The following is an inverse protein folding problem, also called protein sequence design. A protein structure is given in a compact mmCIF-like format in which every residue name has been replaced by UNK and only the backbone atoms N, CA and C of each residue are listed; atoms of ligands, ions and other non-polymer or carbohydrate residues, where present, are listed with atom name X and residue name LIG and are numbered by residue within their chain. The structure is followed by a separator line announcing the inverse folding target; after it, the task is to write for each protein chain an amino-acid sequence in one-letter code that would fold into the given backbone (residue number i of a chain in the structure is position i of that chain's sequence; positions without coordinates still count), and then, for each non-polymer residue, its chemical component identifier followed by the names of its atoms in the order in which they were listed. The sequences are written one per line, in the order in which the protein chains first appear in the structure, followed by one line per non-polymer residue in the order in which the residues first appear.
data_IF_792019266309
#
_entry.id   IF_792019266309
#
_cell.length_a   1.000
_cell.length_b   1.000
_cell.length_c   1.000
_cell.angle_alpha   90.00
_cell.angle_beta   90.00
_cell.angle_gamma   90.00
#
_symmetry.space_group_name_H-M   'P 1'
#
loop_
_entity.id
_entity.type
_entity.pdbx_description
1 polymer ?
2 non-polymer ?
3 non-polymer ?
4 non-polymer ?
5 non-polymer ?
6 water ?
#
# COMPACT_ATOMS: atom_id res chain seq x y z
N UNK A 1 -7.54 9.17 -29.38
CA UNK A 1 -6.10 9.21 -29.61
C UNK A 1 -5.48 10.41 -28.85
N UNK A 2 -4.96 10.15 -27.64
CA UNK A 2 -4.32 11.15 -26.78
C UNK A 2 -2.92 10.68 -26.38
N UNK A 3 -1.93 11.59 -26.42
CA UNK A 3 -0.54 11.28 -26.11
C UNK A 3 0.03 12.11 -24.95
N UNK A 4 1.12 11.59 -24.35
CA UNK A 4 1.87 12.21 -23.25
C UNK A 4 3.36 12.16 -23.61
N UNK A 5 4.07 13.31 -23.49
CA UNK A 5 5.50 13.40 -23.78
C UNK A 5 6.29 13.57 -22.48
N UNK A 6 7.25 12.67 -22.22
CA UNK A 6 8.09 12.68 -21.02
C UNK A 6 9.56 12.53 -21.43
N UNK A 7 10.38 13.56 -21.13
CA UNK A 7 11.82 13.64 -21.39
C UNK A 7 12.19 13.26 -22.85
N UNK A 8 11.39 13.74 -23.80
CA UNK A 8 11.58 13.48 -25.22
C UNK A 8 10.81 12.29 -25.78
N UNK A 9 10.49 11.30 -24.92
CA UNK A 9 9.77 10.08 -25.32
C UNK A 9 8.26 10.31 -25.31
N UNK A 10 7.58 9.82 -26.36
CA UNK A 10 6.12 9.97 -26.52
C UNK A 10 5.43 8.65 -26.14
N UNK A 11 4.33 8.75 -25.36
CA UNK A 11 3.53 7.63 -24.88
C UNK A 11 2.06 7.81 -25.27
N UNK A 12 1.41 6.73 -25.70
CA UNK A 12 0.00 6.72 -26.09
C UNK A 12 -0.86 6.20 -24.94
N UNK A 13 -1.90 6.96 -24.55
CA UNK A 13 -2.80 6.61 -23.44
C UNK A 13 -3.77 5.49 -23.86
N UNK A 14 -3.84 4.42 -23.04
CA UNK A 14 -4.77 3.30 -23.22
C UNK A 14 -6.06 3.61 -22.46
N UNK A 15 -5.95 3.96 -21.16
CA UNK A 15 -7.06 4.28 -20.26
C UNK A 15 -6.58 4.94 -18.97
N UNK A 16 -7.46 5.68 -18.30
CA UNK A 16 -7.19 6.29 -17.00
C UNK A 16 -7.56 5.25 -15.96
N UNK A 17 -6.58 4.87 -15.12
CA UNK A 17 -6.80 3.83 -14.12
C UNK A 17 -6.98 4.42 -12.71
N UNK A 18 -6.55 5.67 -12.51
CA UNK A 18 -6.67 6.36 -11.23
C UNK A 18 -6.75 7.87 -11.34
N UNK A 19 -7.39 8.52 -10.34
CA UNK A 19 -7.53 9.97 -10.24
C UNK A 19 -7.67 10.40 -8.79
N UNK A 20 -6.99 11.49 -8.45
CA UNK A 20 -7.02 12.08 -7.12
C UNK A 20 -7.54 13.50 -7.18
N UNK A 21 -6.93 14.38 -6.39
CA UNK A 21 -7.28 15.80 -6.35
C UNK A 21 -6.75 16.50 -7.57
N UNK A 22 -5.41 16.52 -7.70
CA UNK A 22 -4.69 17.14 -8.82
C UNK A 22 -3.89 16.10 -9.62
N UNK A 23 -3.94 14.82 -9.21
CA UNK A 23 -3.20 13.74 -9.87
C UNK A 23 -4.10 12.77 -10.66
N UNK A 24 -3.51 12.16 -11.70
CA UNK A 24 -4.12 11.16 -12.59
C UNK A 24 -3.11 10.08 -12.96
N UNK A 25 -3.51 8.80 -12.98
CA UNK A 25 -2.62 7.71 -13.39
C UNK A 25 -3.20 7.08 -14.66
N UNK A 26 -2.38 6.97 -15.70
CA UNK A 26 -2.78 6.41 -16.99
C UNK A 26 -1.97 5.19 -17.36
N UNK A 27 -2.65 4.23 -18.01
CA UNK A 27 -2.04 3.03 -18.60
C UNK A 27 -1.58 3.49 -19.98
N UNK A 28 -0.28 3.42 -20.27
CA UNK A 28 0.24 3.96 -21.53
C UNK A 28 1.13 2.94 -22.27
N UNK A 29 1.43 3.26 -23.54
CA UNK A 29 2.31 2.48 -24.41
C UNK A 29 3.35 3.38 -25.05
N UNK A 30 4.61 2.91 -25.12
CA UNK A 30 5.67 3.66 -25.80
C UNK A 30 5.59 3.34 -27.31
N UNK A 31 6.57 3.80 -28.12
CA UNK A 31 6.60 3.56 -29.56
C UNK A 31 6.79 2.06 -29.89
N UNK A 32 7.43 1.29 -28.97
CA UNK A 32 7.70 -0.14 -29.12
C UNK A 32 6.53 -0.99 -28.57
N UNK A 33 5.40 -0.33 -28.21
CA UNK A 33 4.16 -0.89 -27.67
C UNK A 33 4.37 -1.58 -26.30
N UNK A 34 5.35 -1.10 -25.52
CA UNK A 34 5.63 -1.60 -24.17
C UNK A 34 4.73 -0.84 -23.20
N UNK A 35 4.10 -1.56 -22.26
CA UNK A 35 3.16 -0.96 -21.30
C UNK A 35 3.91 -0.30 -20.13
N UNK A 36 3.40 0.86 -19.71
CA UNK A 36 3.87 1.67 -18.59
C UNK A 36 2.70 2.35 -17.93
N UNK A 37 2.89 2.81 -16.70
CA UNK A 37 1.89 3.59 -15.99
C UNK A 37 2.47 4.98 -15.79
N UNK A 38 1.74 6.02 -16.18
CA UNK A 38 2.22 7.38 -16.03
C UNK A 38 1.32 8.13 -15.06
N UNK A 39 1.94 8.70 -14.01
CA UNK A 39 1.24 9.53 -13.05
C UNK A 39 1.44 10.98 -13.44
N UNK A 40 0.34 11.71 -13.64
CA UNK A 40 0.35 13.13 -13.97
C UNK A 40 -0.13 13.91 -12.76
N UNK A 41 0.57 14.98 -12.41
CA UNK A 41 0.21 15.84 -11.27
C UNK A 41 0.16 17.28 -11.78
N UNK A 42 -1.01 17.94 -11.63
CA UNK A 42 -1.19 19.34 -12.03
C UNK A 42 -0.78 20.19 -10.82
N UNK A 43 0.30 20.98 -10.97
CA UNK A 43 0.84 21.80 -9.88
C UNK A 43 0.40 23.27 -9.89
N UNK A 44 -0.41 23.68 -10.90
CA UNK A 44 -0.89 25.06 -11.06
C UNK A 44 -1.61 25.59 -9.81
N UNK A 45 -2.46 24.76 -9.18
CA UNK A 45 -3.17 25.13 -7.96
C UNK A 45 -2.73 24.20 -6.82
N UNK A 46 -1.44 24.30 -6.43
CA UNK A 46 -0.82 23.49 -5.37
C UNK A 46 -0.02 24.33 -4.38
N UNK A 47 -0.26 24.11 -3.07
CA UNK A 47 0.41 24.80 -1.97
C UNK A 47 1.79 24.19 -1.70
N UNK A 48 2.64 24.91 -0.92
CA UNK A 48 4.02 24.54 -0.57
C UNK A 48 4.15 23.16 0.09
N UNK A 49 3.24 22.81 1.01
CA UNK A 49 3.26 21.51 1.71
C UNK A 49 2.81 20.37 0.78
N UNK A 50 1.89 20.65 -0.16
CA UNK A 50 1.41 19.66 -1.15
C UNK A 50 2.54 19.41 -2.16
N UNK A 51 3.25 20.48 -2.57
CA UNK A 51 4.39 20.43 -3.51
C UNK A 51 5.56 19.65 -2.90
N UNK A 52 5.84 19.87 -1.60
CA UNK A 52 6.92 19.23 -0.85
C UNK A 52 6.70 17.72 -0.70
N UNK A 53 5.44 17.30 -0.49
CA UNK A 53 5.08 15.88 -0.34
C UNK A 53 5.34 15.11 -1.64
N UNK A 54 5.06 15.72 -2.80
CA UNK A 54 5.30 15.12 -4.11
C UNK A 54 6.80 15.06 -4.40
N UNK A 55 7.57 16.08 -3.97
CA UNK A 55 9.03 16.15 -4.12
C UNK A 55 9.70 15.04 -3.30
N UNK A 56 9.28 14.90 -2.02
CA UNK A 56 9.80 13.91 -1.07
C UNK A 56 9.48 12.47 -1.51
N UNK A 57 8.29 12.27 -2.10
CA UNK A 57 7.84 10.96 -2.60
C UNK A 57 8.67 10.54 -3.83
N UNK A 58 8.95 11.48 -4.77
CA UNK A 58 9.77 11.20 -5.97
C UNK A 58 11.21 10.84 -5.53
N UNK A 59 11.77 11.62 -4.59
CA UNK A 59 13.12 11.43 -4.05
C UNK A 59 13.28 10.05 -3.41
N UNK A 60 12.34 9.67 -2.53
CA UNK A 60 12.40 8.38 -1.87
C UNK A 60 12.13 7.23 -2.82
N UNK A 61 11.25 7.43 -3.84
CA UNK A 61 10.99 6.39 -4.84
C UNK A 61 12.27 6.08 -5.64
N UNK A 62 12.98 7.14 -6.07
CA UNK A 62 14.24 7.05 -6.83
C UNK A 62 15.36 6.38 -6.03
N UNK A 63 15.50 6.73 -4.75
CA UNK A 63 16.52 6.20 -3.84
C UNK A 63 16.30 4.72 -3.53
N UNK A 64 15.06 4.33 -3.24
CA UNK A 64 14.70 2.96 -2.84
C UNK A 64 14.53 1.99 -4.02
N UNK A 65 14.91 2.40 -5.24
CA UNK A 65 14.86 1.56 -6.45
C UNK A 65 15.84 0.40 -6.36
N UNK A 66 17.10 0.73 -6.01
CA UNK A 66 18.24 -0.19 -5.89
C UNK A 66 18.18 -1.10 -4.65
N UNK A 67 17.40 -0.72 -3.62
CA UNK A 67 17.32 -1.47 -2.36
C UNK A 67 16.35 -2.65 -2.38
N UNK A 68 15.24 -2.57 -3.15
CA UNK A 68 14.28 -3.67 -3.23
C UNK A 68 13.50 -3.67 -4.54
N UNK A 69 13.25 -4.87 -5.09
CA UNK A 69 12.46 -5.04 -6.32
C UNK A 69 10.97 -5.18 -5.96
N UNK A 70 10.62 -5.11 -4.65
CA UNK A 70 9.25 -5.17 -4.16
C UNK A 70 8.66 -3.75 -4.00
N UNK A 71 9.39 -2.76 -4.54
CA UNK A 71 9.02 -1.35 -4.63
C UNK A 71 8.81 -1.09 -6.12
N UNK A 72 7.71 -0.38 -6.49
CA UNK A 72 7.40 -0.05 -7.89
C UNK A 72 8.61 0.63 -8.57
N UNK A 73 8.89 0.24 -9.83
CA UNK A 73 9.99 0.81 -10.59
C UNK A 73 9.61 2.17 -11.14
N UNK A 74 10.48 3.17 -10.94
CA UNK A 74 10.34 4.52 -11.46
C UNK A 74 11.45 4.67 -12.49
N UNK A 75 11.10 4.52 -13.78
CA UNK A 75 12.06 4.55 -14.88
C UNK A 75 12.55 5.96 -15.15
N UNK A 76 11.62 6.94 -15.24
CA UNK A 76 11.94 8.33 -15.49
C UNK A 76 10.85 9.25 -14.94
N UNK A 77 11.17 10.54 -14.81
CA UNK A 77 10.26 11.56 -14.30
C UNK A 77 10.58 12.92 -14.88
N UNK A 78 9.56 13.77 -14.98
CA UNK A 78 9.66 15.15 -15.46
C UNK A 78 8.94 16.03 -14.44
N UNK A 79 9.65 17.02 -13.89
CA UNK A 79 9.06 17.92 -12.90
C UNK A 79 9.41 19.37 -13.25
N UNK A 80 8.35 20.18 -13.43
CA UNK A 80 8.41 21.62 -13.70
C UNK A 80 7.53 22.30 -12.65
N UNK A 81 7.38 23.63 -12.72
CA UNK A 81 6.56 24.38 -11.76
C UNK A 81 5.06 24.17 -12.02
N UNK A 82 4.69 23.74 -13.24
CA UNK A 82 3.31 23.55 -13.65
C UNK A 82 2.84 22.09 -13.52
N UNK A 83 3.74 21.09 -13.73
CA UNK A 83 3.33 19.69 -13.68
C UNK A 83 4.43 18.70 -13.26
N UNK A 84 4.02 17.44 -13.03
CA UNK A 84 4.85 16.27 -12.73
C UNK A 84 4.38 15.11 -13.62
N UNK A 85 5.33 14.41 -14.25
CA UNK A 85 5.10 13.21 -15.04
C UNK A 85 6.02 12.12 -14.51
N UNK A 86 5.45 10.99 -14.07
CA UNK A 86 6.23 9.88 -13.52
C UNK A 86 6.00 8.62 -14.35
N UNK A 87 7.04 8.14 -15.05
CA UNK A 87 6.97 6.93 -15.87
C UNK A 87 7.31 5.75 -14.96
N UNK A 88 6.30 4.92 -14.65
CA UNK A 88 6.46 3.78 -13.76
C UNK A 88 6.08 2.47 -14.43
N UNK A 89 6.47 1.33 -13.80
CA UNK A 89 6.12 0.01 -14.33
C UNK A 89 4.60 -0.18 -14.13
N UNK A 90 3.95 -0.83 -15.10
CA UNK A 90 2.52 -1.07 -15.04
C UNK A 90 2.24 -2.46 -14.53
N UNK A 91 1.39 -2.56 -13.52
CA UNK A 91 1.00 -3.85 -12.94
C UNK A 91 -0.27 -4.37 -13.56
N UNK A 92 -0.62 -5.62 -13.21
CA UNK A 92 -1.84 -6.27 -13.71
C UNK A 92 -3.07 -5.73 -12.98
N UNK A 93 -3.03 -5.75 -11.63
CA UNK A 93 -4.13 -5.30 -10.77
C UNK A 93 -3.59 -4.95 -9.36
N UNK A 94 -4.24 -4.00 -8.67
CA UNK A 94 -3.92 -3.65 -7.29
C UNK A 94 -4.52 -4.73 -6.39
N UNK A 95 -3.96 -4.92 -5.18
CA UNK A 95 -4.41 -5.96 -4.24
C UNK A 95 -5.87 -5.76 -3.77
N UNK A 96 -6.35 -4.49 -3.67
CA UNK A 96 -7.72 -4.19 -3.24
C UNK A 96 -8.76 -4.70 -4.25
N UNK A 97 -8.55 -4.41 -5.56
CA UNK A 97 -9.45 -4.85 -6.64
C UNK A 97 -9.40 -6.37 -6.82
N UNK A 98 -8.23 -6.99 -6.55
CA UNK A 98 -7.99 -8.43 -6.63
C UNK A 98 -8.73 -9.17 -5.51
N UNK A 99 -8.69 -8.62 -4.27
CA UNK A 99 -9.35 -9.22 -3.12
C UNK A 99 -10.87 -9.02 -3.15
N UNK A 100 -11.35 -7.92 -3.79
CA UNK A 100 -12.77 -7.61 -3.94
C UNK A 100 -13.48 -8.60 -4.88
N UNK A 101 -12.70 -9.30 -5.73
CA UNK A 101 -13.19 -10.31 -6.67
C UNK A 101 -13.56 -11.62 -5.94
N UNK A 102 -13.31 -11.68 -4.61
CA UNK A 102 -13.57 -12.79 -3.68
C UNK A 102 -12.80 -14.00 -4.26
N UNK A 103 -13.53 -15.06 -4.70
CA UNK A 103 -13.02 -16.35 -5.19
C UNK A 103 -12.29 -17.12 -4.04
N UNK A 104 -11.29 -17.97 -4.39
CA UNK A 104 -10.52 -18.75 -3.42
C UNK A 104 -9.05 -18.36 -3.51
N UNK A 105 -8.46 -18.01 -2.36
CA UNK A 105 -7.05 -17.62 -2.25
C UNK A 105 -6.22 -18.84 -1.80
N UNK A 106 -5.19 -19.17 -2.60
CA UNK A 106 -4.28 -20.29 -2.32
C UNK A 106 -3.38 -19.96 -1.12
N UNK A 107 -3.14 -20.91 -0.18
CA UNK A 107 -2.28 -20.61 0.98
C UNK A 107 -0.83 -20.28 0.57
N UNK A 108 -0.36 -20.85 -0.56
CA UNK A 108 0.97 -20.64 -1.12
C UNK A 108 1.10 -19.21 -1.68
N UNK A 109 0.05 -18.72 -2.38
CA UNK A 109 0.01 -17.38 -2.98
C UNK A 109 -0.11 -16.30 -1.89
N UNK A 110 -0.93 -16.54 -0.85
CA UNK A 110 -1.14 -15.65 0.29
C UNK A 110 0.18 -15.47 1.08
N UNK A 111 0.92 -16.58 1.30
CA UNK A 111 2.21 -16.60 2.00
C UNK A 111 3.27 -15.86 1.18
N UNK A 112 3.26 -16.04 -0.16
CA UNK A 112 4.19 -15.40 -1.09
C UNK A 112 3.94 -13.88 -1.13
N UNK A 113 2.65 -13.48 -1.12
CA UNK A 113 2.22 -12.08 -1.13
C UNK A 113 2.59 -11.39 0.18
N UNK A 114 2.43 -12.09 1.33
CA UNK A 114 2.77 -11.59 2.67
C UNK A 114 4.27 -11.31 2.79
N UNK A 115 5.12 -12.21 2.23
CA UNK A 115 6.57 -12.06 2.21
C UNK A 115 6.99 -10.81 1.45
N UNK A 116 6.36 -10.56 0.28
CA UNK A 116 6.63 -9.40 -0.56
C UNK A 116 6.27 -8.10 0.17
N UNK A 117 5.15 -8.11 0.90
CA UNK A 117 4.67 -6.96 1.68
C UNK A 117 5.64 -6.64 2.81
N UNK A 118 6.12 -7.68 3.54
CA UNK A 118 7.07 -7.52 4.64
C UNK A 118 8.38 -6.94 4.13
N UNK A 119 8.88 -7.44 2.97
CA UNK A 119 10.12 -6.97 2.36
C UNK A 119 10.03 -5.51 1.94
N UNK A 120 8.92 -5.11 1.29
CA UNK A 120 8.71 -3.73 0.82
C UNK A 120 8.64 -2.75 2.01
N UNK A 121 7.84 -3.06 3.03
CA UNK A 121 7.64 -2.23 4.21
C UNK A 121 8.95 -2.23 5.04
N UNK A 122 9.67 -3.36 5.10
CA UNK A 122 10.96 -3.46 5.79
C UNK A 122 11.98 -2.49 5.18
N UNK A 123 12.03 -2.43 3.83
CA UNK A 123 12.92 -1.56 3.06
C UNK A 123 12.64 -0.08 3.37
N UNK A 124 11.36 0.33 3.44
CA UNK A 124 11.01 1.73 3.71
C UNK A 124 11.33 2.10 5.18
N UNK A 125 11.13 1.15 6.12
CA UNK A 125 11.41 1.35 7.54
C UNK A 125 12.92 1.55 7.78
N UNK A 126 13.77 0.83 7.03
CA UNK A 126 15.23 0.91 7.09
C UNK A 126 15.76 2.29 6.66
N UNK A 127 14.99 3.01 5.83
CA UNK A 127 15.36 4.35 5.35
C UNK A 127 14.56 5.44 6.11
N UNK A 128 14.05 5.07 7.28
CA UNK A 128 13.32 5.96 8.18
C UNK A 128 11.94 6.41 7.74
N UNK A 129 11.29 5.64 6.85
CA UNK A 129 9.95 5.97 6.38
C UNK A 129 8.92 5.03 7.01
N UNK A 130 7.88 5.61 7.62
CA UNK A 130 6.73 4.89 8.16
C UNK A 130 5.55 5.32 7.29
N UNK A 131 4.87 4.36 6.64
CA UNK A 131 3.76 4.64 5.72
C UNK A 131 2.58 5.29 6.47
N UNK A 132 2.12 4.67 7.58
CA UNK A 132 1.02 5.10 8.48
C UNK A 132 -0.40 4.98 7.86
N UNK A 133 -0.50 4.74 6.53
CA UNK A 133 -1.80 4.61 5.88
C UNK A 133 -1.81 3.42 4.90
N UNK A 134 -1.22 2.28 5.31
CA UNK A 134 -1.18 1.08 4.47
C UNK A 134 -2.56 0.46 4.32
N UNK A 135 -2.89 0.09 3.09
CA UNK A 135 -4.15 -0.55 2.68
C UNK A 135 -3.86 -1.42 1.43
N UNK A 136 -4.73 -2.38 1.02
CA UNK A 136 -4.41 -3.21 -0.15
C UNK A 136 -4.19 -2.42 -1.45
N UNK A 137 -4.81 -1.22 -1.57
CA UNK A 137 -4.69 -0.33 -2.74
C UNK A 137 -3.25 0.20 -2.93
N UNK A 138 -2.41 0.17 -1.85
CA UNK A 138 -1.02 0.61 -1.87
C UNK A 138 -0.08 -0.48 -2.42
N UNK A 139 -0.62 -1.67 -2.68
CA UNK A 139 0.10 -2.82 -3.21
C UNK A 139 -0.41 -3.20 -4.59
N UNK A 140 0.52 -3.55 -5.48
CA UNK A 140 0.30 -3.90 -6.89
C UNK A 140 0.76 -5.32 -7.20
N UNK A 141 -0.02 -6.05 -8.02
CA UNK A 141 0.38 -7.40 -8.46
C UNK A 141 1.05 -7.28 -9.84
N UNK A 142 2.36 -7.57 -9.88
CA UNK A 142 3.22 -7.53 -11.07
C UNK A 142 4.03 -8.83 -11.12
N UNK A 143 3.98 -9.56 -12.26
CA UNK A 143 4.72 -10.82 -12.50
C UNK A 143 4.54 -11.85 -11.34
N UNK A 144 3.31 -11.96 -10.83
CA UNK A 144 2.98 -12.85 -9.73
C UNK A 144 3.48 -12.45 -8.36
N UNK A 145 4.09 -11.24 -8.22
CA UNK A 145 4.60 -10.75 -6.94
C UNK A 145 3.97 -9.40 -6.57
N UNK A 146 3.89 -9.10 -5.26
CA UNK A 146 3.34 -7.86 -4.76
C UNK A 146 4.42 -6.77 -4.66
N UNK A 147 4.06 -5.55 -5.07
CA UNK A 147 4.96 -4.40 -5.03
C UNK A 147 4.29 -3.21 -4.38
N UNK A 148 5.02 -2.48 -3.53
CA UNK A 148 4.53 -1.28 -2.87
C UNK A 148 4.54 -0.12 -3.87
N UNK A 149 3.40 0.55 -4.01
CA UNK A 149 3.18 1.63 -4.97
C UNK A 149 3.66 2.98 -4.41
N UNK A 150 3.26 3.33 -3.18
CA UNK A 150 3.62 4.61 -2.58
C UNK A 150 4.11 4.46 -1.13
N UNK A 151 4.70 5.52 -0.58
CA UNK A 151 5.26 5.50 0.77
C UNK A 151 4.42 6.34 1.76
N UNK A 152 3.21 6.69 1.35
CA UNK A 152 2.24 7.45 2.13
C UNK A 152 2.61 8.89 2.43
N UNK A 153 3.59 9.44 1.69
CA UNK A 153 4.06 10.83 1.85
C UNK A 153 3.12 11.76 1.04
N UNK A 154 2.85 11.39 -0.23
CA UNK A 154 1.97 12.14 -1.15
C UNK A 154 0.49 11.72 -0.97
N UNK A 155 -0.45 12.49 -1.57
CA UNK A 155 -1.89 12.27 -1.52
C UNK A 155 -2.32 10.94 -2.18
N UNK A 156 -3.27 10.24 -1.53
CA UNK A 156 -3.82 8.97 -1.99
C UNK A 156 -4.78 9.17 -3.18
N UNK A 157 -4.91 8.15 -4.05
CA UNK A 157 -5.76 8.22 -5.25
C UNK A 157 -6.80 7.10 -5.29
N UNK A 158 -8.00 7.40 -5.85
CA UNK A 158 -9.11 6.44 -5.98
C UNK A 158 -9.12 5.78 -7.39
N UNK A 159 -9.63 4.53 -7.50
CA UNK A 159 -9.61 3.84 -8.81
C UNK A 159 -10.58 4.40 -9.87
N UNK A 160 -10.35 3.98 -11.13
CA UNK A 160 -11.15 4.31 -12.31
C UNK A 160 -11.15 3.11 -13.27
N UNK A 161 -12.34 2.74 -13.77
CA UNK A 161 -12.51 1.62 -14.69
C UNK A 161 -13.83 1.69 -15.45
N UNK A 170 -13.67 7.90 -1.54
CA UNK A 170 -14.14 7.15 -0.37
C UNK A 170 -13.04 6.17 0.06
N UNK A 171 -12.45 6.42 1.22
CA UNK A 171 -11.39 5.60 1.81
C UNK A 171 -11.85 4.72 2.95
N UNK A 172 -10.92 4.00 3.59
CA UNK A 172 -11.25 3.12 4.71
C UNK A 172 -10.53 3.52 6.01
N UNK A 173 -11.16 3.16 7.15
CA UNK A 173 -10.68 3.38 8.51
C UNK A 173 -10.42 2.00 9.17
N UNK A 174 -10.67 0.91 8.41
CA UNK A 174 -10.51 -0.49 8.82
C UNK A 174 -9.05 -0.89 9.11
N UNK A 175 -8.08 -0.23 8.44
CA UNK A 175 -6.65 -0.52 8.56
C UNK A 175 -5.93 0.46 9.49
N UNK A 176 -6.66 1.44 10.06
CA UNK A 176 -6.13 2.46 10.98
C UNK A 176 -5.72 1.82 12.33
N UNK A 177 -4.45 2.01 12.79
CA UNK A 177 -4.03 1.42 14.07
C UNK A 177 -4.61 2.14 15.30
N UNK A 178 -4.73 1.47 16.48
CA UNK A 178 -5.30 2.15 17.66
C UNK A 178 -4.48 3.32 18.19
N UNK A 179 -3.15 3.37 17.90
CA UNK A 179 -2.26 4.46 18.32
C UNK A 179 -2.66 5.77 17.67
N UNK A 180 -3.05 5.73 16.38
CA UNK A 180 -3.46 6.88 15.58
C UNK A 180 -4.79 7.46 16.06
N UNK A 181 -5.66 6.62 16.66
CA UNK A 181 -6.96 6.99 17.21
C UNK A 181 -6.76 7.55 18.64
N UNK A 182 -5.87 6.91 19.44
CA UNK A 182 -5.53 7.32 20.82
C UNK A 182 -4.82 8.68 20.82
N UNK A 183 -4.08 8.99 19.73
CA UNK A 183 -3.39 10.27 19.51
C UNK A 183 -4.42 11.31 19.03
N UNK A 184 -3.99 12.58 18.82
CA UNK A 184 -4.79 13.74 18.36
C UNK A 184 -6.07 13.93 19.20
N UNK A 195 4.72 12.17 19.62
CA UNK A 195 4.20 11.31 18.56
C UNK A 195 4.28 9.83 18.94
N UNK A 196 3.17 9.10 18.77
CA UNK A 196 3.07 7.67 19.10
C UNK A 196 3.25 6.79 17.83
N UNK A 197 3.26 7.41 16.63
CA UNK A 197 3.41 6.71 15.35
C UNK A 197 4.87 6.24 15.18
N UNK A 198 5.03 4.91 15.02
CA UNK A 198 6.32 4.23 14.87
C UNK A 198 6.19 3.11 13.80
N UNK A 199 7.28 2.36 13.44
CA UNK A 199 7.12 1.28 12.44
C UNK A 199 6.05 0.25 12.82
N UNK A 200 5.70 0.13 14.13
CA UNK A 200 4.68 -0.78 14.65
C UNK A 200 3.28 -0.46 14.10
N UNK A 201 3.02 0.81 13.73
CA UNK A 201 1.75 1.25 13.16
C UNK A 201 1.49 0.58 11.81
N UNK A 202 2.56 0.37 11.02
CA UNK A 202 2.49 -0.33 9.73
C UNK A 202 2.25 -1.83 9.93
N UNK A 203 2.74 -2.41 11.05
CA UNK A 203 2.55 -3.83 11.37
C UNK A 203 1.05 -4.13 11.53
N UNK A 204 0.33 -3.26 12.28
CA UNK A 204 -1.12 -3.39 12.49
C UNK A 204 -1.86 -3.41 11.16
N UNK A 205 -1.59 -2.41 10.29
CA UNK A 205 -2.21 -2.26 8.97
C UNK A 205 -1.91 -3.47 8.08
N UNK A 206 -0.67 -4.00 8.13
CA UNK A 206 -0.27 -5.19 7.37
C UNK A 206 -1.04 -6.42 7.88
N UNK A 207 -1.23 -6.48 9.21
CA UNK A 207 -1.99 -7.54 9.87
C UNK A 207 -3.45 -7.55 9.46
N UNK A 208 -4.04 -6.35 9.24
CA UNK A 208 -5.41 -6.17 8.79
C UNK A 208 -5.58 -6.68 7.35
N UNK A 209 -4.56 -6.47 6.48
CA UNK A 209 -4.58 -6.93 5.09
C UNK A 209 -4.47 -8.46 5.07
N UNK A 210 -3.56 -9.03 5.89
CA UNK A 210 -3.38 -10.48 6.00
C UNK A 210 -4.65 -11.13 6.56
N UNK A 211 -5.35 -10.46 7.51
CA UNK A 211 -6.62 -10.92 8.10
C UNK A 211 -7.69 -11.01 7.00
N UNK A 212 -7.71 -10.01 6.10
CA UNK A 212 -8.62 -9.91 4.95
C UNK A 212 -8.28 -11.03 3.95
N UNK A 213 -6.99 -11.36 3.79
CA UNK A 213 -6.52 -12.43 2.90
C UNK A 213 -6.80 -13.83 3.48
N UNK A 214 -7.07 -13.95 4.79
CA UNK A 214 -7.32 -15.24 5.44
C UNK A 214 -8.80 -15.56 5.64
N UNK A 215 -9.61 -14.58 6.12
CA UNK A 215 -11.01 -14.81 6.43
C UNK A 215 -12.00 -14.15 5.44
N UNK A 216 -11.48 -13.42 4.46
CA UNK A 216 -12.29 -12.74 3.43
C UNK A 216 -12.93 -11.45 3.87
N UNK A 217 -12.56 -10.95 5.06
CA UNK A 217 -13.05 -9.69 5.67
C UNK A 217 -11.98 -9.11 6.61
N UNK A 218 -12.02 -7.78 6.86
CA UNK A 218 -11.08 -7.10 7.76
C UNK A 218 -11.52 -7.35 9.24
N UNK A 219 -10.64 -7.14 10.27
CA UNK A 219 -11.06 -7.44 11.65
C UNK A 219 -12.27 -6.69 12.19
N UNK A 220 -12.64 -5.54 11.59
CA UNK A 220 -13.79 -4.74 12.06
C UNK A 220 -14.76 -4.42 10.90
N UNK A 221 -14.83 -5.31 9.88
CA UNK A 221 -15.71 -5.16 8.71
C UNK A 221 -17.19 -5.36 9.07
N UNK A 222 -17.47 -6.13 10.15
CA UNK A 222 -18.83 -6.41 10.64
C UNK A 222 -19.54 -5.14 11.13
N UNK A 223 -18.77 -4.16 11.64
CA UNK A 223 -19.27 -2.87 12.12
C UNK A 223 -19.32 -1.93 10.92
N UNK A 224 -20.51 -1.80 10.30
CA UNK A 224 -20.76 -0.96 9.11
C UNK A 224 -20.63 0.53 9.49
N UNK A 225 -21.06 0.89 10.71
CA UNK A 225 -20.99 2.24 11.27
C UNK A 225 -19.51 2.62 11.51
N UNK A 226 -19.11 3.84 11.13
CA UNK A 226 -17.72 4.31 11.22
C UNK A 226 -17.30 4.81 12.61
N UNK A 227 -18.20 5.48 13.37
CA UNK A 227 -17.85 5.98 14.71
C UNK A 227 -17.76 4.78 15.70
N UNK A 228 -18.68 3.79 15.59
CA UNK A 228 -18.70 2.59 16.41
C UNK A 228 -17.49 1.67 16.11
N UNK A 229 -16.93 1.79 14.89
CA UNK A 229 -15.76 1.04 14.43
C UNK A 229 -14.49 1.54 15.14
N UNK A 230 -14.34 2.88 15.24
CA UNK A 230 -13.21 3.56 15.88
C UNK A 230 -13.09 3.21 17.36
N UNK A 231 -14.24 3.01 18.05
CA UNK A 231 -14.30 2.64 19.46
C UNK A 231 -13.79 1.21 19.66
N UNK A 232 -14.17 0.29 18.75
CA UNK A 232 -13.82 -1.14 18.77
C UNK A 232 -12.32 -1.39 18.58
N UNK A 233 -11.61 -0.52 17.81
CA UNK A 233 -10.18 -0.66 17.54
C UNK A 233 -9.37 -0.33 18.82
N UNK A 234 -9.82 0.65 19.61
CA UNK A 234 -9.14 1.07 20.85
C UNK A 234 -9.70 0.32 22.10
N UNK A 235 -10.90 -0.28 22.00
CA UNK A 235 -11.55 -1.00 23.11
C UNK A 235 -10.81 -2.31 23.43
N UNK A 236 -10.26 -2.47 24.66
CA UNK A 236 -9.54 -3.72 25.00
C UNK A 236 -10.48 -4.90 25.22
N UNK A 237 -11.74 -4.64 25.65
CA UNK A 237 -12.76 -5.66 25.89
C UNK A 237 -13.32 -6.22 24.58
N UNK A 238 -13.24 -5.43 23.48
CA UNK A 238 -13.69 -5.86 22.15
C UNK A 238 -12.66 -6.84 21.59
N UNK A 239 -12.89 -8.14 21.82
CA UNK A 239 -12.01 -9.22 21.40
C UNK A 239 -12.15 -9.48 19.90
N UNK A 240 -11.02 -9.45 19.17
CA UNK A 240 -10.98 -9.71 17.74
C UNK A 240 -11.06 -11.24 17.57
N UNK A 241 -12.01 -11.72 16.76
CA UNK A 241 -12.21 -13.15 16.52
C UNK A 241 -11.12 -13.72 15.62
N UNK A 242 -10.55 -14.86 16.03
CA UNK A 242 -9.54 -15.58 15.26
C UNK A 242 -9.98 -17.04 15.08
N UNK A 243 -10.91 -17.32 14.12
CA UNK A 243 -11.37 -18.70 13.93
C UNK A 243 -10.23 -19.65 13.51
N UNK A 244 -10.26 -20.89 14.04
CA UNK A 244 -9.25 -21.92 13.80
C UNK A 244 -9.18 -22.30 12.32
N UNK A 245 -7.94 -22.39 11.82
CA UNK A 245 -7.61 -22.71 10.42
C UNK A 245 -6.46 -23.74 10.38
N UNK A 246 -6.28 -24.53 9.28
CA UNK A 246 -5.18 -25.52 9.24
C UNK A 246 -3.79 -24.93 9.49
N UNK A 247 -3.51 -23.72 8.95
CA UNK A 247 -2.23 -23.04 9.12
C UNK A 247 -2.21 -22.35 10.50
N UNK A 248 -1.65 -23.04 11.51
CA UNK A 248 -1.56 -22.55 12.89
C UNK A 248 -0.54 -21.41 13.02
N UNK A 249 0.52 -21.42 12.18
CA UNK A 249 1.55 -20.37 12.16
C UNK A 249 0.94 -19.06 11.66
N UNK A 250 -0.03 -19.14 10.74
CA UNK A 250 -0.77 -18.02 10.16
C UNK A 250 -1.70 -17.38 11.19
N UNK A 251 -2.30 -18.20 12.07
CA UNK A 251 -3.19 -17.71 13.14
C UNK A 251 -2.38 -16.92 14.19
N UNK A 252 -1.10 -17.29 14.40
CA UNK A 252 -0.22 -16.65 15.37
C UNK A 252 0.24 -15.26 14.88
N UNK A 253 0.69 -15.13 13.60
CA UNK A 253 1.14 -13.85 13.02
C UNK A 253 -0.01 -12.83 13.11
N UNK A 254 -1.25 -13.24 12.78
CA UNK A 254 -2.45 -12.40 12.84
C UNK A 254 -2.71 -11.89 14.27
N UNK A 255 -2.58 -12.77 15.28
CA UNK A 255 -2.76 -12.41 16.69
C UNK A 255 -1.68 -11.44 17.17
N UNK A 256 -0.42 -11.68 16.75
CA UNK A 256 0.74 -10.87 17.11
C UNK A 256 0.71 -9.48 16.44
N UNK A 257 0.23 -9.41 15.17
CA UNK A 257 0.11 -8.16 14.41
C UNK A 257 -1.00 -7.28 14.95
N UNK A 258 -2.10 -7.90 15.41
CA UNK A 258 -3.28 -7.17 15.87
C UNK A 258 -3.31 -6.99 17.41
N UNK A 259 -2.14 -6.77 18.02
CA UNK A 259 -2.01 -6.44 19.44
C UNK A 259 -2.16 -4.93 19.57
N UNK A 260 -3.21 -4.47 20.28
CA UNK A 260 -3.55 -3.05 20.46
C UNK A 260 -2.39 -2.24 21.06
N UNK A 261 -1.58 -2.84 21.95
CA UNK A 261 -0.41 -2.17 22.53
C UNK A 261 0.74 -2.23 21.49
N UNK A 262 1.27 -1.08 21.02
CA UNK A 262 2.34 -1.12 20.01
C UNK A 262 3.66 -1.74 20.48
N UNK A 263 3.99 -1.59 21.78
CA UNK A 263 5.23 -2.13 22.35
C UNK A 263 5.16 -3.65 22.51
N UNK A 264 3.94 -4.21 22.65
CA UNK A 264 3.70 -5.65 22.77
C UNK A 264 3.51 -6.30 21.39
N UNK A 265 3.16 -5.47 20.38
CA UNK A 265 2.95 -5.89 18.99
C UNK A 265 4.27 -6.37 18.37
N UNK A 266 4.19 -7.39 17.50
CA UNK A 266 5.34 -7.96 16.79
C UNK A 266 5.96 -6.90 15.85
N UNK A 267 7.28 -6.94 15.67
CA UNK A 267 8.00 -6.02 14.79
C UNK A 267 8.23 -6.67 13.44
N UNK A 268 8.64 -5.88 12.42
CA UNK A 268 8.95 -6.38 11.08
C UNK A 268 10.14 -7.39 11.15
N UNK A 269 11.30 -7.09 11.81
CA UNK A 269 12.39 -8.08 11.89
C UNK A 269 11.97 -9.40 12.55
N UNK A 270 11.03 -9.37 13.52
CA UNK A 270 10.49 -10.56 14.19
C UNK A 270 9.57 -11.32 13.25
N UNK A 271 8.79 -10.61 12.42
CA UNK A 271 7.88 -11.19 11.44
C UNK A 271 8.64 -11.92 10.34
N UNK A 272 9.83 -11.41 9.96
CA UNK A 272 10.69 -12.00 8.94
C UNK A 272 11.36 -13.30 9.43
N UNK A 273 11.41 -13.52 10.76
CA UNK A 273 11.99 -14.72 11.37
C UNK A 273 10.89 -15.67 11.90
N UNK A 274 9.61 -15.32 11.64
CA UNK A 274 8.45 -16.09 12.10
C UNK A 274 8.30 -17.39 11.28
N UNK A 275 7.92 -18.54 11.91
CA UNK A 275 7.75 -19.80 11.17
C UNK A 275 6.85 -19.73 9.93
N UNK A 276 5.82 -18.84 9.94
CA UNK A 276 4.89 -18.67 8.81
C UNK A 276 5.61 -18.30 7.50
N UNK A 277 6.71 -17.54 7.56
CA UNK A 277 7.45 -17.15 6.35
C UNK A 277 8.73 -17.98 6.14
N UNK A 278 9.25 -18.61 7.21
CA UNK A 278 10.49 -19.38 7.14
C UNK A 278 10.29 -20.89 6.95
N UNK A 279 9.22 -21.47 7.53
CA UNK A 279 8.95 -22.90 7.43
C UNK A 279 7.88 -23.15 6.34
X LIG B 1 -1.70 -0.08 -11.62
X LIG B 1 1.23 2.00 -11.18
X LIG B 1 1.97 3.13 -10.67
X LIG B 1 1.35 4.06 -9.85
X LIG B 1 -0.02 3.90 -9.55
X LIG B 1 -2.80 3.48 -8.71
X LIG B 1 -5.01 2.57 -9.53
X LIG B 1 -6.37 2.02 -9.20
X LIG B 1 -6.46 1.23 -7.90
X LIG B 1 -7.63 -0.30 -11.99
X LIG B 1 -6.68 -0.76 -13.05
X LIG B 1 -1.98 -0.88 -12.72
X LIG B 1 -4.27 2.19 -7.14
X LIG B 1 -5.66 1.78 -6.74
X LIG B 1 -0.76 2.79 -10.04
X LIG B 1 -9.79 -0.81 -10.72
X LIG B 1 -8.73 -1.24 -11.69
X LIG B 1 -8.34 -2.66 -11.64
X LIG B 1 -7.32 -3.10 -12.68
X LIG B 1 -6.21 -2.15 -12.86
X LIG B 1 -5.31 -2.29 -11.77
X LIG B 1 -4.11 -1.56 -11.75
X LIG B 1 -3.81 -0.81 -10.61
X LIG B 1 -2.61 -0.09 -10.53
X LIG B 1 -0.46 0.58 -11.59
X LIG B 1 0.62 0.14 -12.22
X LIG B 1 1.67 0.99 -11.97
X LIG B 1 -2.11 2.65 -9.69
X LIG B 1 -4.27 3.14 -8.34
X LIG B 1 -0.11 1.80 -10.89
X LIG B 1 -3.17 -1.62 -12.81
X LIG C 1 -2.99 14.82 -19.21
X LIG C 1 -3.53 14.02 -20.32
X LIG C 1 -2.48 16.09 -19.72
X LIG C 1 -4.04 15.08 -18.23
X LIG C 1 -1.89 14.09 -18.56
X LIG D 1 6.69 -11.37 19.64
X LIG D 1 5.25 -11.46 19.38
X LIG D 1 7.42 -12.02 18.56
X LIG D 1 7.00 -12.03 20.91
X LIG D 1 7.07 -9.97 19.72
X LIG E 1 1.34 6.70 -6.96
X LIG E 1 0.26 6.10 -6.28
X LIG E 1 2.64 6.05 -6.62
X LIG E 1 3.73 6.92 -6.85
X LIG E 1 4.22 7.53 -5.67
X LIG E 1 4.54 8.97 -5.92
X LIG E 1 3.38 9.77 -5.87
X LIG F 1 15.67 -9.05 3.87
X LIG F 1 16.05 -8.15 4.92
X LIG F 1 14.19 -8.86 3.57
X LIG F 1 13.61 -10.11 3.21
X LIG F 1 12.21 -10.00 3.21
X LIG F 1 11.61 -11.08 2.33
X LIG F 1 10.29 -11.34 2.76
X LIG G 1 -5.50 -6.80 22.87
X LIG G 1 -5.36 -6.92 21.46
X LIG G 1 -4.46 -5.86 23.44
X LIG G 1 -4.81 -5.51 24.77
X LIG G 1 -3.08 -6.49 23.42
X LIG G 1 -2.08 -5.53 23.75
X LIG H 1 13.21 6.75 -19.86
X LIG H 1 12.29 7.83 -20.13
X LIG H 1 12.50 5.51 -19.38
X LIG H 1 13.47 4.50 -19.10
X LIG H 1 11.49 4.98 -20.38
X LIG H 1 11.14 3.64 -20.06
#
# INVERSE_FOLDING_TARGET
NECISVKGRIYSILKQIGSGGSSKVFQVLNEKKQIYAIKYVNLEEADNQTLDSYRNEIAYLNKLQQHSDKIIRLYDYEITDQYIYMVMECGNIDLNSWLKKKKSIDPWERKSYWKNMLEAVHTIHQHGIVHSDLKPANFLIVDGMLKLIDFGIANQMQPDTTSVVKDSQVGTVNYMPPEAIKDMSSSRENGKSKSKISPKSDVWSLGCILYYMTYGKTPFQQIINQISKLHAIIDPNHEIEFPDIPEKDLQDVLKCCLKRDPKQRISIPELLAHPYVQIQT
1PF C10 C14 C15 C16 C17 C20 C22 C23 C24 C31 C30 C28 C26 C25 C18 C01 N02 C03 C04 C05 O06 C07 C08 C09 C11 N12 N13 O19 C21 C27 C29
SO4 S O1 O2 O3 O4
SO4 S O1 O2 O3 O4
PEG C1 O1 C2 O2 C3 C4 O4
PEG C1 O1 C2 O2 C3 C4 O4
GOL C1 O1 C2 O2 C3 O3
GOL C1 O1 C2 O2 C3 O3
#
